data_IF_215061394774
#
_entry.id   IF_215061394774
#
_cell.length_a   1.000
_cell.length_b   1.000
_cell.length_c   1.000
_cell.angle_alpha   90.00
_cell.angle_beta   90.00
_cell.angle_gamma   90.00
#
_symmetry.space_group_name_H-M   'P 1'
#
loop_
_entity.id
_entity.type
_entity.pdbx_description
1 polymer ?
#
# COMPACT_ATOMS: atom_id res chain seq x y z
N UNK A 1 58.15 84.14 12.32
CA UNK A 1 59.26 83.63 11.20
C UNK A 1 59.47 82.10 11.82
N UNK A 2 59.20 81.06 11.09
CA UNK A 2 59.50 79.56 11.55
C UNK A 2 58.62 78.62 11.07
N UNK A 3 59.27 78.09 9.58
CA UNK A 3 58.11 77.07 8.95
C UNK A 3 58.54 75.63 9.69
N UNK A 4 56.89 75.14 9.41
CA UNK A 4 57.01 74.01 9.64
C UNK A 4 56.88 72.42 8.60
N UNK A 5 57.59 71.86 8.40
CA UNK A 5 57.68 70.73 7.51
C UNK A 5 56.67 69.55 7.68
N UNK A 6 55.78 69.21 7.15
CA UNK A 6 54.79 68.45 6.96
C UNK A 6 55.43 67.37 6.77
N UNK A 7 55.72 65.77 7.64
CA UNK A 7 56.36 64.90 6.90
C UNK A 7 54.82 63.79 6.66
N UNK A 8 54.75 63.26 5.33
CA UNK A 8 53.92 62.40 4.69
C UNK A 8 54.24 61.18 4.97
N UNK A 9 53.08 60.28 5.61
CA UNK A 9 53.30 58.85 6.04
C UNK A 9 51.87 58.48 4.83
N UNK A 10 53.06 57.57 4.73
CA UNK A 10 52.89 56.89 3.24
C UNK A 10 51.80 55.37 4.06
N UNK A 11 50.45 54.86 4.11
CA UNK A 11 49.93 54.13 4.44
C UNK A 11 49.77 52.61 3.23
N UNK A 12 50.62 51.85 3.69
CA UNK A 12 50.68 50.99 2.44
C UNK A 12 49.40 50.18 2.93
N UNK A 13 48.11 49.57 2.13
CA UNK A 13 46.82 48.81 2.16
C UNK A 13 47.19 47.24 1.64
N UNK A 14 47.48 46.28 2.73
CA UNK A 14 47.22 45.26 2.21
C UNK A 14 45.93 44.52 2.21
N UNK A 15 45.83 44.25 0.90
CA UNK A 15 44.64 43.34 0.57
C UNK A 15 45.18 42.06 1.32
N UNK A 16 44.07 41.45 1.93
CA UNK A 16 44.05 40.28 2.68
C UNK A 16 43.34 39.56 1.34
N UNK A 17 43.22 38.79 0.32
CA UNK A 17 42.43 38.17 -0.26
C UNK A 17 41.94 36.55 0.47
N UNK A 18 41.11 36.89 1.18
CA UNK A 18 40.24 35.71 1.58
C UNK A 18 39.79 34.94 0.57
N UNK A 19 40.25 33.27 0.58
CA UNK A 19 40.08 32.74 -0.16
C UNK A 19 38.61 31.91 0.68
N UNK A 20 37.21 31.78 0.51
CA UNK A 20 36.44 31.13 0.80
C UNK A 20 35.87 29.98 -0.16
N UNK A 21 36.61 28.71 0.87
CA UNK A 21 36.61 27.81 0.72
C UNK A 21 34.97 27.55 0.72
N UNK A 22 33.99 27.18 -0.32
CA UNK A 22 33.05 26.76 -0.59
C UNK A 22 33.06 25.35 -0.23
N UNK A 23 32.50 24.78 0.96
CA UNK A 23 32.67 22.77 0.92
C UNK A 23 31.36 22.82 0.31
N UNK A 24 31.55 22.30 -1.01
CA UNK A 24 29.88 21.92 -1.73
C UNK A 24 29.93 20.95 -0.73
N UNK A 25 28.63 20.67 -0.17
CA UNK A 25 27.97 19.29 0.42
C UNK A 25 27.60 18.48 -1.01
N UNK A 26 27.59 17.51 -0.62
CA UNK A 26 27.21 16.53 -1.60
C UNK A 26 25.13 16.54 -1.65
N UNK A 27 24.82 16.60 -2.61
CA UNK A 27 23.42 16.71 -2.20
C UNK A 27 23.45 15.59 -2.90
N UNK A 28 22.77 14.68 -1.94
CA UNK A 28 22.32 13.85 -2.15
C UNK A 28 20.84 14.07 -2.55
N UNK A 29 21.02 14.10 -4.20
CA UNK A 29 19.27 13.19 -4.52
C UNK A 29 19.38 11.73 -4.34
N UNK A 30 19.08 11.72 -3.13
CA UNK A 30 18.18 9.76 -2.76
C UNK A 30 17.41 9.35 -3.61
N UNK A 31 17.17 8.62 -4.42
CA UNK A 31 16.25 8.15 -5.35
C UNK A 31 14.95 8.20 -4.37
N UNK A 32 14.07 9.20 -4.26
CA UNK A 32 12.82 9.29 -3.54
C UNK A 32 11.86 8.47 -4.13
N UNK A 33 12.13 7.95 -5.53
CA UNK A 33 10.91 6.98 -5.96
C UNK A 33 11.27 5.55 -5.50
N UNK A 34 12.37 5.42 -4.80
CA UNK A 34 12.99 3.94 -4.50
C UNK A 34 12.69 3.96 -2.98
N UNK A 35 12.89 4.52 -2.69
CA UNK A 35 12.49 4.97 -1.01
C UNK A 35 10.76 4.78 -0.52
N UNK A 36 10.10 5.42 -1.65
CA UNK A 36 8.94 5.61 -1.51
C UNK A 36 8.34 4.09 -1.75
N UNK A 37 8.93 3.76 -2.84
CA UNK A 37 8.43 2.43 -2.82
C UNK A 37 8.53 1.36 -2.11
N UNK A 38 9.69 1.67 -0.98
CA UNK A 38 10.27 0.50 -0.08
C UNK A 38 9.63 0.59 0.97
N UNK A 39 9.40 1.59 1.44
CA UNK A 39 8.65 2.03 2.32
C UNK A 39 6.96 1.68 2.36
N UNK A 40 6.22 1.62 1.51
CA UNK A 40 5.35 1.02 0.68
C UNK A 40 5.34 -0.90 1.43
N UNK A 41 6.42 -1.25 0.72
CA UNK A 41 6.16 -2.37 0.43
C UNK A 41 6.35 -2.87 2.21
N UNK A 42 7.48 -1.97 3.06
CA UNK A 42 7.92 -2.56 4.42
C UNK A 42 6.63 -2.16 5.19
N UNK A 43 5.31 -1.65 4.71
CA UNK A 43 4.24 -0.93 5.14
C UNK A 43 3.28 -2.51 5.74
N UNK A 44 2.97 -2.63 4.36
CA UNK A 44 2.60 -3.78 3.73
C UNK A 44 2.50 -5.02 4.89
N UNK A 45 3.86 -5.33 4.40
CA UNK A 45 4.07 -7.11 4.98
C UNK A 45 4.02 -6.82 7.06
N UNK A 46 3.99 -4.77 7.68
CA UNK A 46 3.52 -4.80 8.83
C UNK A 46 1.69 -4.53 8.92
N UNK A 47 1.14 -4.91 8.03
CA UNK A 47 -0.18 -4.53 8.04
C UNK A 47 -1.28 -5.61 8.10
N UNK A 48 0.01 -7.08 7.09
CA UNK A 48 -0.76 -8.08 6.73
C UNK A 48 -1.50 -9.00 8.06
N UNK A 49 -2.75 -9.49 8.05
CA UNK A 49 -3.29 -9.77 9.21
C UNK A 49 -2.88 -11.25 9.97
N UNK A 50 -2.13 -11.90 8.77
CA UNK A 50 -2.80 -13.08 8.55
C UNK A 50 -1.04 -13.73 7.60
N UNK A 51 -0.61 -14.90 8.36
CA UNK A 51 0.90 -15.56 7.82
C UNK A 51 0.63 -15.56 6.26
N UNK A 52 1.82 -14.84 5.88
CA UNK A 52 2.02 -15.00 4.26
C UNK A 52 3.15 -16.25 3.60
N UNK A 53 2.53 -17.04 2.73
CA UNK A 53 3.24 -17.82 2.11
C UNK A 53 4.32 -17.00 0.81
N UNK A 54 5.62 -16.80 0.92
CA UNK A 54 6.27 -16.03 0.19
C UNK A 54 6.58 -17.25 -0.48
N UNK A 55 7.09 -18.59 -0.91
CA UNK A 55 7.99 -19.40 -1.63
C UNK A 55 7.97 -19.15 -2.76
N UNK A 56 8.86 -18.89 -3.75
CA UNK A 56 8.90 -18.74 -4.92
C UNK A 56 8.02 -17.12 -5.35
N UNK A 57 7.35 -16.41 -4.46
CA UNK A 57 7.13 -15.53 -4.52
C UNK A 57 7.44 -14.32 -4.62
N UNK A 58 7.40 -13.00 -5.62
CA UNK A 58 7.93 -11.99 -5.66
C UNK A 58 7.29 -11.17 -4.66
N UNK A 59 8.20 -10.89 -3.65
CA UNK A 59 8.46 -10.40 -2.30
C UNK A 59 7.76 -8.66 -2.47
N UNK A 60 8.57 -8.14 -3.22
CA UNK A 60 7.99 -7.18 -3.60
C UNK A 60 6.47 -6.47 -4.01
N UNK A 61 5.77 -7.33 -4.58
CA UNK A 61 4.73 -7.65 -4.99
C UNK A 61 3.94 -7.70 -3.84
N UNK A 62 3.78 -8.87 -3.32
CA UNK A 62 3.33 -8.81 -2.12
C UNK A 62 3.43 -8.21 -1.01
N UNK A 63 4.15 -7.58 -0.92
CA UNK A 63 4.46 -6.30 0.11
C UNK A 63 3.35 -5.18 -0.25
N UNK A 64 3.61 -4.88 -1.49
CA UNK A 64 2.91 -3.41 -2.05
C UNK A 64 1.41 -4.07 -2.09
N UNK A 65 1.45 -5.25 -2.85
CA UNK A 65 -0.25 -5.94 -2.88
C UNK A 65 -0.89 -5.53 -1.45
N UNK A 66 -0.18 -5.78 -0.40
CA UNK A 66 -0.88 -5.97 0.89
C UNK A 66 -0.57 -4.35 1.53
N UNK A 67 -0.18 -3.52 0.63
CA UNK A 67 -0.20 -2.36 0.85
C UNK A 67 -1.99 -1.84 0.73
N UNK A 68 -1.66 -2.48 -0.96
CA UNK A 68 -2.82 -1.53 -1.29
C UNK A 68 -4.16 -2.37 -0.74
N UNK A 69 -4.18 -3.40 -0.39
CA UNK A 69 -5.47 -4.03 -0.07
C UNK A 69 -5.76 -3.39 1.58
N UNK A 70 -4.95 -3.74 2.34
CA UNK A 70 -5.18 -3.17 4.04
C UNK A 70 -4.79 -1.39 4.60
N UNK A 71 -4.39 -0.77 3.29
CA UNK A 71 -4.58 0.35 3.78
C UNK A 71 -4.73 1.09 2.80
N UNK A 72 -5.07 1.10 1.70
CA UNK A 72 -5.39 1.82 0.73
C UNK A 72 -7.07 1.43 0.16
N UNK A 73 -7.33 0.57 -0.20
CA UNK A 73 -8.38 -0.68 -0.54
C UNK A 73 -9.67 -0.78 0.21
N UNK A 74 -9.51 -0.91 1.53
CA UNK A 74 -10.28 -1.60 2.35
C UNK A 74 -10.74 -2.67 1.97
N UNK A 75 -10.12 -3.79 1.60
CA UNK A 75 -10.83 -5.14 0.98
C UNK A 75 -11.32 -5.83 2.38
N UNK A 76 -10.79 -5.37 3.31
CA UNK A 76 -11.57 -6.10 4.83
C UNK A 76 -12.86 -5.66 4.66
N UNK A 77 -13.15 -4.48 4.97
CA UNK A 77 -14.32 -4.37 5.32
C UNK A 77 -15.64 -4.52 4.32
N UNK A 78 -15.02 -5.29 3.18
CA UNK A 78 -16.79 -5.96 2.39
C UNK A 78 -15.79 -7.31 2.38
N UNK A 79 -14.82 -7.82 2.14
CA UNK A 79 -14.69 -9.25 2.36
C UNK A 79 -14.54 -9.98 3.49
N UNK A 80 -14.73 -9.77 5.06
CA UNK A 80 -14.31 -10.35 5.83
C UNK A 80 -15.71 -10.01 6.64
N UNK A 81 -16.44 -11.08 7.14
CA UNK A 81 -17.32 -11.12 7.96
C UNK A 81 -17.25 -11.78 9.08
N UNK A 82 -17.09 -11.24 10.58
CA UNK A 82 -17.51 -9.99 10.47
C UNK A 82 -16.03 -9.34 10.55
N UNK A 83 -15.59 -7.78 9.85
CA UNK A 83 -14.37 -7.25 9.60
C UNK A 83 -13.42 -6.84 10.85
N UNK A 84 -14.25 -7.33 12.34
CA UNK A 84 -13.09 -7.13 12.80
C UNK A 84 -13.10 -7.89 14.52
N UNK A 85 -12.02 -8.04 14.92
CA UNK A 85 -12.25 -9.67 15.98
C UNK A 85 -13.41 -8.79 17.23
N UNK A 86 -13.82 -9.87 17.86
CA UNK A 86 -14.60 -9.07 19.49
C UNK A 86 -13.86 -8.29 20.52
N UNK A 87 -14.34 -6.55 20.06
CA UNK A 87 -13.30 -5.62 21.10
C UNK A 87 -12.06 -5.04 20.04
N UNK A 88 -12.26 -5.53 18.75
CA UNK A 88 -11.43 -4.69 17.99
C UNK A 88 -12.09 -4.23 16.62
N UNK A 89 -13.05 -3.31 16.66
CA UNK A 89 -13.85 -2.92 15.52
C UNK A 89 -13.42 -0.86 16.33
N UNK A 90 -12.70 -0.31 15.17
CA UNK A 90 -12.20 0.73 15.78
C UNK A 90 -13.63 2.04 15.51
N UNK A 91 -14.47 1.73 14.62
CA UNK A 91 -15.87 2.20 14.67
C UNK A 91 -16.13 2.54 16.13
N UNK A 92 -16.14 1.29 16.72
CA UNK A 92 -16.77 1.89 18.16
C UNK A 92 -15.79 2.70 19.31
N UNK A 93 -14.85 2.82 18.94
CA UNK A 93 -13.77 3.26 19.62
C UNK A 93 -12.79 2.26 20.25
N UNK A 94 -12.72 1.31 19.79
CA UNK A 94 -11.89 -0.06 20.14
C UNK A 94 -10.62 0.00 19.46
N UNK A 95 -9.36 -0.65 19.92
CA UNK A 95 -7.84 -0.78 18.80
C UNK A 95 -8.86 -1.40 17.86
N UNK A 96 -7.54 -1.22 16.68
CA UNK A 96 -8.01 -1.98 15.37
C UNK A 96 -7.66 -3.32 15.43
N UNK A 97 -8.13 -4.52 15.38
CA UNK A 97 -7.67 -6.04 15.41
C UNK A 97 -9.11 -6.32 14.29
N UNK A 98 -8.12 -7.67 13.20
CA UNK A 98 -8.85 -7.45 12.03
C UNK A 98 -9.28 -8.89 12.60
N UNK A 99 -10.14 -9.35 11.55
CA UNK A 99 -10.86 -10.92 12.23
C UNK A 99 -9.85 -11.74 11.01
N UNK A 100 -9.29 -12.20 11.53
CA UNK A 100 -7.94 -12.99 10.68
C UNK A 100 -8.50 -14.21 10.59
N UNK A 101 -9.68 -14.91 11.53
CA UNK A 101 -9.95 -16.66 11.56
C UNK A 101 -10.79 -16.45 9.86
N UNK A 102 -11.67 -14.90 9.74
CA UNK A 102 -12.02 -15.56 8.38
C UNK A 102 -11.50 -14.02 7.42
N UNK A 103 -10.38 -13.80 7.16
CA UNK A 103 -9.55 -12.60 6.42
C UNK A 103 -9.90 -12.58 4.83
N UNK A 104 -10.73 -11.82 4.62
CA UNK A 104 -11.39 -11.84 3.22
C UNK A 104 -12.02 -12.97 2.70
N UNK A 105 -12.46 -13.95 3.72
CA UNK A 105 -13.03 -15.16 3.17
C UNK A 105 -14.54 -14.96 2.52
N UNK A 106 -15.35 -13.19 2.29
CA UNK A 106 -16.19 -12.98 2.33
C UNK A 106 -17.61 -13.14 2.85
N UNK A 107 -18.84 -12.71 2.94
CA UNK A 107 -19.71 -13.59 3.52
C UNK A 107 -20.71 -12.69 3.71
N UNK A 108 -20.43 -11.32 3.86
CA UNK A 108 -20.99 -10.19 4.29
C UNK A 108 -22.05 -9.72 3.02
N UNK A 109 -23.73 -9.21 3.95
CA UNK A 109 -24.47 -9.12 2.59
C UNK A 109 -24.61 -7.58 2.76
N UNK A 110 -24.83 -7.07 1.57
CA UNK A 110 -25.66 -5.34 1.07
C UNK A 110 -26.55 -6.28 0.30
N UNK A 111 -27.85 -6.26 0.92
CA UNK A 111 -29.27 -6.11 0.30
C UNK A 111 -29.07 -7.97 -0.06
N UNK A 112 -29.53 -8.04 -1.56
CA UNK A 112 -29.37 -8.91 -2.24
C UNK A 112 -28.25 -9.73 -2.46
N UNK A 113 -27.22 -8.55 -2.29
CA UNK A 113 -25.57 -9.18 -2.70
C UNK A 113 -24.91 -9.58 -1.61
N UNK A 114 -23.99 -10.77 -1.42
CA UNK A 114 -23.19 -11.34 -0.54
C UNK A 114 -21.60 -11.39 -1.16
N UNK A 115 -20.97 -10.73 -0.09
CA UNK A 115 -19.48 -10.56 -1.02
C UNK A 115 -18.98 -11.99 -1.54
N UNK A 116 -18.19 -12.22 -1.99
CA UNK A 116 -17.33 -13.24 -2.58
C UNK A 116 -16.00 -13.63 -1.91
N UNK A 117 -15.94 -15.08 -1.25
CA UNK A 117 -14.56 -15.44 -0.57
C UNK A 117 -13.44 -14.77 -1.82
N UNK A 118 -12.64 -13.94 -1.59
CA UNK A 118 -11.27 -13.86 -2.27
C UNK A 118 -10.39 -14.73 -2.11
N UNK A 119 -10.13 -15.31 -0.76
CA UNK A 119 -8.97 -15.27 -0.46
C UNK A 119 -8.43 -17.13 -1.71
N UNK A 120 -7.41 -17.65 -1.47
CA UNK A 120 -7.23 -18.43 -2.38
C UNK A 120 -7.91 -19.80 -2.74
N UNK A 121 -8.14 -20.46 -3.59
CA UNK A 121 -9.05 -21.74 -3.62
C UNK A 121 -7.77 -23.18 -3.94
N UNK A 122 -8.64 -23.76 -3.94
CA UNK A 122 -7.59 -25.04 -4.06
C UNK A 122 -6.63 -25.65 -4.82
N UNK A 123 -6.80 -24.33 -5.55
CA UNK A 123 -5.50 -24.22 -7.10
C UNK A 123 -5.02 -22.94 -7.07
N UNK A 124 -5.05 -22.12 -5.68
CA UNK A 124 -4.20 -21.05 -5.24
C UNK A 124 -4.52 -19.98 -5.83
N UNK A 125 -5.92 -19.72 -6.52
CA UNK A 125 -6.57 -18.64 -7.53
C UNK A 125 -7.18 -17.68 -6.66
N UNK A 126 -6.54 -16.40 -6.24
CA UNK A 126 -7.96 -15.75 -5.43
C UNK A 126 -9.17 -15.69 -6.12
N UNK A 127 -10.64 -15.87 -5.50
CA UNK A 127 -11.18 -15.82 -6.01
C UNK A 127 -11.50 -17.09 -7.12
N UNK A 128 -10.71 -17.99 -7.14
CA UNK A 128 -10.92 -18.66 -8.07
C UNK A 128 -10.44 -18.20 -9.72
N UNK A 129 -9.98 -17.14 -10.04
CA UNK A 129 -9.76 -16.02 -10.56
C UNK A 129 -7.84 -16.36 -11.16
N UNK A 130 -7.99 -16.57 -12.42
CA UNK A 130 -6.75 -15.82 -13.13
C UNK A 130 -6.44 -14.80 -12.84
N UNK A 131 -5.01 -13.87 -13.30
CA UNK A 131 -4.55 -12.98 -12.95
C UNK A 131 -5.17 -11.88 -14.03
N UNK A 132 -5.29 -12.68 -15.42
CA UNK A 132 -5.94 -12.49 -16.30
C UNK A 132 -7.51 -11.66 -16.57
N UNK A 133 -8.31 -12.50 -15.64
CA UNK A 133 -9.57 -12.56 -15.28
C UNK A 133 -10.04 -11.46 -14.05
N UNK A 134 -9.18 -11.66 -13.37
CA UNK A 134 -8.97 -10.57 -12.00
C UNK A 134 -8.63 -9.32 -12.35
N UNK A 135 -7.71 -9.10 -13.23
CA UNK A 135 -8.07 -8.34 -14.33
C UNK A 135 -8.92 -7.33 -14.72
N UNK A 136 -9.68 -8.12 -15.49
CA UNK A 136 -10.71 -8.13 -16.23
C UNK A 136 -12.09 -7.57 -15.30
N UNK A 137 -11.85 -8.45 -14.49
CA UNK A 137 -13.31 -8.17 -13.26
C UNK A 137 -13.02 -6.75 -12.70
N UNK A 138 -11.78 -6.12 -12.61
CA UNK A 138 -11.39 -4.65 -11.63
C UNK A 138 -11.67 -3.92 -12.50
N UNK A 139 -11.51 -3.72 -14.10
CA UNK A 139 -11.43 -3.25 -15.11
C UNK A 139 -12.76 -2.50 -15.39
N UNK A 140 -13.53 -3.46 -15.81
CA UNK A 140 -14.99 -3.79 -16.41
C UNK A 140 -16.20 -3.75 -15.52
N UNK A 141 -16.05 -4.69 -14.12
CA UNK A 141 -16.77 -5.08 -13.58
C UNK A 141 -18.02 -5.88 -13.68
N UNK A 142 -17.76 -7.12 -14.94
CA UNK A 142 -17.63 -7.78 -15.26
C UNK A 142 -17.52 -9.29 -14.83
N UNK A 143 -18.25 -9.95 -13.89
CA UNK A 143 -17.92 -11.32 -13.33
C UNK A 143 -17.99 -12.21 -14.82
N UNK A 144 -16.31 -13.24 -14.72
CA UNK A 144 -16.34 -13.96 -15.77
C UNK A 144 -16.94 -15.39 -15.21
N UNK A 145 -17.31 -15.83 -13.78
CA UNK A 145 -18.31 -16.97 -14.07
C UNK A 145 -19.79 -16.86 -14.23
N UNK A 146 -20.55 -15.58 -14.03
CA UNK A 146 -21.59 -15.61 -14.36
C UNK A 146 -21.87 -14.90 -15.75
N UNK A 147 -21.13 -13.47 -16.15
CA UNK A 147 -20.96 -12.52 -16.89
C UNK A 147 -22.13 -10.87 -16.75
N UNK A 148 -22.81 -11.00 -15.24
CA UNK A 148 -23.33 -9.94 -14.78
C UNK A 148 -21.92 -9.21 -14.21
N UNK A 149 -23.02 -7.84 -13.83
CA UNK A 149 -21.87 -6.73 -13.75
C UNK A 149 -21.54 -6.54 -12.23
N UNK A 150 -20.88 -6.53 -11.54
CA UNK A 150 -20.84 -6.08 -9.89
C UNK A 150 -21.70 -4.99 -9.48
N UNK A 151 -22.82 -5.05 -8.65
CA UNK A 151 -23.28 -3.69 -8.21
C UNK A 151 -23.05 -3.06 -6.97
N UNK A 152 -22.10 -3.69 -6.09
CA UNK A 152 -21.48 -3.14 -4.90
C UNK A 152 -20.06 -3.05 -4.99
N UNK A 153 -19.49 -3.69 -5.27
CA UNK A 153 -17.84 -3.20 -5.21
C UNK A 153 -17.53 -2.21 -6.24
N UNK A 154 -16.38 -1.18 -5.47
CA UNK A 154 -16.42 -0.17 -6.09
C UNK A 154 -15.77 0.02 -7.40
N UNK A 155 -15.48 -1.25 -8.63
CA UNK A 155 -14.66 -1.49 -9.48
C UNK A 155 -14.88 -0.37 -10.58
N UNK A 156 -15.16 0.47 -10.31
CA UNK A 156 -14.97 1.70 -11.44
C UNK A 156 -13.56 2.61 -10.99
N UNK A 157 -14.04 2.46 -9.69
CA UNK A 157 -12.08 3.26 -8.88
C UNK A 157 -11.04 2.30 -8.89
N UNK A 158 -11.38 1.17 -8.59
CA UNK A 158 -10.30 -0.47 -8.59
C UNK A 158 -9.69 -0.26 -10.37
N UNK A 159 -10.37 0.04 -11.14
CA UNK A 159 -10.29 -0.21 -12.62
C UNK A 159 -9.26 0.72 -12.91
N UNK A 160 -8.89 2.02 -12.25
CA UNK A 160 -8.21 2.93 -12.43
C UNK A 160 -6.89 2.42 -12.13
N UNK A 161 -7.12 1.60 -10.67
CA UNK A 161 -4.84 1.00 -10.61
C UNK A 161 -4.33 0.71 -11.46
N UNK A 162 -2.92 0.98 -11.69
CA UNK A 162 -2.22 0.54 -12.68
C UNK A 162 -2.09 -0.77 -12.89
N UNK A 163 -1.76 -1.71 -14.11
CA UNK A 163 -1.60 -3.31 -14.17
C UNK A 163 -0.53 -3.54 -12.82
N UNK A 164 0.81 -3.17 -12.66
CA UNK A 164 1.34 -2.93 -11.70
C UNK A 164 0.68 -3.01 -10.01
N UNK A 165 -0.22 -2.28 -9.58
CA UNK A 165 -1.10 -2.25 -8.67
C UNK A 165 -1.78 -3.43 -8.86
N UNK A 166 -2.91 -3.87 -9.79
CA UNK A 166 -3.75 -4.77 -9.72
C UNK A 166 -2.69 -6.48 -9.66
N UNK A 167 -1.88 -6.25 -10.02
CA UNK A 167 -0.74 -7.70 -10.19
C UNK A 167 -0.38 -7.59 -8.78
N UNK A 168 0.03 -6.48 -7.82
CA UNK A 168 0.43 -6.85 -6.33
C UNK A 168 -0.51 -6.75 -5.77
N UNK A 169 -1.38 -6.74 -5.61
CA UNK A 169 -2.99 -7.41 -5.33
C UNK A 169 -3.04 -8.61 -5.41
N UNK A 170 -3.36 -8.79 -6.65
CA UNK A 170 -3.28 -10.51 -7.10
C UNK A 170 -2.42 -11.33 -6.46
N UNK A 171 -0.92 -10.73 -6.20
CA UNK A 171 0.17 -11.18 -5.96
C UNK A 171 -0.12 -11.78 -4.04
N UNK A 172 -0.46 -10.42 -3.29
CA UNK A 172 -0.72 -11.10 -2.29
C UNK A 172 -1.70 -11.16 -1.68
N UNK A 173 -2.66 -11.97 -2.59
CA UNK A 173 -4.26 -12.64 -2.30
C UNK A 173 -3.88 -13.90 -2.82
N UNK A 174 -3.13 -14.03 -3.54
CA UNK A 174 -2.15 -15.63 -3.63
C UNK A 174 -1.19 -16.15 -2.58
N UNK A 175 -0.98 -14.97 -1.85
CA UNK A 175 0.34 -15.58 -0.59
C UNK A 175 -0.57 -15.47 0.82
N UNK A 176 -1.89 -14.99 1.08
CA UNK A 176 -2.38 -15.56 2.09
C UNK A 176 -2.73 -16.60 2.56
N UNK A 177 -3.30 -17.43 3.63
CA UNK A 177 -4.01 -18.83 3.24
C UNK A 177 -5.37 -18.83 3.29
N UNK A 178 -6.06 -20.13 2.19
CA UNK A 178 -7.31 -19.71 2.59
C UNK A 178 -8.26 -19.49 3.67
N UNK A 179 -9.26 -19.37 3.41
CA UNK A 179 -9.94 -18.74 4.75
C UNK A 179 -11.78 -19.23 4.25
N UNK A 180 -12.06 -19.77 5.17
CA UNK A 180 -14.16 -20.10 4.95
C UNK A 180 -14.84 -18.86 5.60
N UNK A 181 -16.15 -18.36 4.83
CA UNK A 181 -17.11 -17.68 5.28
C UNK A 181 -17.28 -17.53 7.00
N UNK A 182 -17.57 -17.16 7.84
CA UNK A 182 -18.04 -17.28 9.04
C UNK A 182 -19.35 -17.71 8.37
N UNK A 183 -20.00 -18.78 9.43
CA UNK A 183 -21.09 -19.41 9.27
C UNK A 183 -21.92 -18.59 9.43
N UNK A 184 -23.13 -18.59 8.73
CA UNK A 184 -24.71 -17.35 9.03
C UNK A 184 -25.08 -17.42 10.32
N UNK A 185 -24.48 -16.52 11.02
CA UNK A 185 -25.89 -15.65 12.46
C UNK A 185 -26.97 -16.22 11.95
N UNK A 186 -27.42 -17.02 12.78
CA UNK A 186 -29.39 -17.21 12.98
C UNK A 186 -29.73 -15.73 13.18
N UNK A 187 -30.21 -14.94 12.47
CA UNK A 187 -30.79 -13.98 12.93
C UNK A 187 -32.44 -14.49 13.41
#
# INVERSE_FOLDING_TARGET
>A
MARHGVTAWAAGLASAAALALTVGLPAHAGNSRGDESDSRIQRGFALAPVPLDLAGKNRGLVGLGSYLVNAVGGCNDCHTNPPYAPGGDPFLGEPKEINADHYLAGGMAFGPFVSRNITPDASGRPAGLTLDEFKELLRTGVDPDSGELLQVMPWPVYGQMTDRDLEAIYAYLTAIPHAEPAAPTAQ
#
